data_IF_917459643969
#
_entry.id   IF_917459643969
#
_cell.length_a   1.000
_cell.length_b   1.000
_cell.length_c   1.000
_cell.angle_alpha   90.00
_cell.angle_beta   90.00
_cell.angle_gamma   90.00
#
_symmetry.space_group_name_H-M   'P 1'
#
loop_
_entity.id
_entity.type
_entity.pdbx_description
1 polymer ?
#
# COMPACT_ATOMS: atom_id res chain seq x y z
N UNK A 1 -53.98 20.06 11.94
CA UNK A 1 -54.04 18.89 12.44
C UNK A 1 -52.62 18.68 12.29
N UNK A 2 -52.40 18.09 13.41
CA UNK A 2 -52.03 16.46 14.33
C UNK A 2 -51.74 15.71 13.12
N UNK A 3 -50.57 14.62 12.78
CA UNK A 3 -49.92 13.64 14.12
C UNK A 3 -48.48 13.58 13.71
N UNK A 4 -48.05 13.51 14.92
CA UNK A 4 -46.51 12.77 15.58
C UNK A 4 -46.60 11.25 15.70
N UNK A 5 -45.87 11.03 14.96
CA UNK A 5 -45.51 9.27 15.07
C UNK A 5 -44.23 9.11 16.05
N UNK A 6 -44.11 8.61 17.51
CA UNK A 6 -43.18 8.33 17.96
C UNK A 6 -42.44 6.62 18.19
N UNK A 7 -41.77 6.36 18.04
CA UNK A 7 -40.89 5.25 19.00
C UNK A 7 -41.20 3.90 18.94
N UNK A 8 -41.06 3.09 18.57
CA UNK A 8 -40.36 1.85 19.27
C UNK A 8 -38.90 1.43 19.28
N UNK A 9 -38.64 1.24 20.90
CA UNK A 9 -37.67 0.50 20.96
C UNK A 9 -37.89 -0.47 21.10
N UNK A 10 -37.16 -1.56 20.82
CA UNK A 10 -36.91 -3.04 21.44
C UNK A 10 -35.84 -3.26 21.34
N UNK A 11 -35.40 -3.30 22.92
CA UNK A 11 -34.67 -4.45 23.65
C UNK A 11 -35.02 -5.36 23.85
N UNK A 12 -33.82 -6.09 23.67
CA UNK A 12 -34.13 -7.62 23.84
C UNK A 12 -32.59 -8.32 24.23
N UNK A 13 -32.97 -8.62 25.63
CA UNK A 13 -32.16 -8.87 26.64
C UNK A 13 -31.16 -9.74 26.14
N UNK A 14 -29.95 -9.59 27.19
CA UNK A 14 -28.91 -10.19 27.37
C UNK A 14 -29.23 -12.11 28.46
N UNK A 15 -28.79 -12.61 27.37
CA UNK A 15 -28.96 -13.81 28.53
C UNK A 15 -27.24 -14.33 28.57
N UNK A 16 -27.05 -14.01 30.04
CA UNK A 16 -25.48 -14.84 30.41
C UNK A 16 -25.63 -15.97 30.88
N UNK A 17 -25.07 -16.98 29.91
CA UNK A 17 -25.22 -18.23 30.70
C UNK A 17 -24.10 -18.48 31.21
N UNK A 18 -24.49 -18.35 32.64
CA UNK A 18 -23.17 -18.75 33.68
C UNK A 18 -22.81 -20.49 33.31
N UNK A 19 -21.57 -20.52 32.87
CA UNK A 19 -20.99 -22.06 32.91
C UNK A 19 -20.48 -22.37 34.42
N UNK A 20 -20.72 -23.44 34.60
CA UNK A 20 -20.03 -24.14 35.83
C UNK A 20 -18.59 -23.90 35.52
N UNK A 21 -17.61 -23.11 36.54
CA UNK A 21 -15.83 -23.27 36.01
C UNK A 21 -15.73 -24.58 36.76
N UNK A 22 -15.29 -25.48 35.96
CA UNK A 22 -14.36 -26.08 36.27
C UNK A 22 -12.91 -25.65 36.45
N UNK A 23 -12.29 -25.97 37.91
CA UNK A 23 -11.20 -25.17 37.68
C UNK A 23 -10.27 -26.31 37.06
N UNK A 24 -9.47 -26.09 36.39
CA UNK A 24 -8.03 -26.96 36.26
C UNK A 24 -6.80 -26.93 36.72
N UNK A 25 -6.87 -28.17 37.33
CA UNK A 25 -5.53 -27.85 38.38
C UNK A 25 -4.02 -26.85 37.95
N UNK A 26 -3.65 -26.70 39.00
CA UNK A 26 -2.26 -25.71 38.79
C UNK A 26 -1.33 -26.51 37.96
N UNK A 27 -1.11 -26.56 36.51
CA UNK A 27 -0.48 -26.48 36.01
C UNK A 27 0.77 -25.73 36.03
N UNK A 28 1.62 -26.11 36.84
CA UNK A 28 2.90 -25.05 37.10
C UNK A 28 3.60 -24.67 35.08
N UNK A 29 3.08 -23.88 34.34
CA UNK A 29 3.83 -23.26 33.04
C UNK A 29 4.83 -22.75 33.61
N UNK A 30 5.93 -23.63 32.74
CA UNK A 30 7.57 -22.92 33.38
C UNK A 30 7.32 -21.13 32.04
N UNK A 31 7.85 -20.18 32.71
CA UNK A 31 7.96 -19.29 31.63
C UNK A 31 8.67 -18.93 31.12
N UNK A 32 8.28 -18.65 29.76
CA UNK A 32 9.13 -18.89 28.12
C UNK A 32 8.53 -19.79 27.64
N UNK A 33 7.90 -19.37 26.54
CA UNK A 33 7.60 -19.79 25.62
C UNK A 33 6.77 -18.83 25.23
N UNK A 34 6.64 -17.71 25.01
CA UNK A 34 6.12 -16.52 24.45
C UNK A 34 5.61 -16.95 23.19
N UNK A 35 5.43 -17.63 22.26
CA UNK A 35 5.53 -18.05 20.57
C UNK A 35 5.79 -16.21 20.46
N UNK A 36 7.31 -16.11 19.76
CA UNK A 36 7.56 -15.01 19.05
C UNK A 36 6.95 -15.03 17.87
N UNK A 37 6.45 -13.73 17.43
CA UNK A 37 5.17 -13.64 16.30
C UNK A 37 6.08 -13.54 15.41
N UNK A 38 7.01 -14.30 14.74
CA UNK A 38 7.94 -14.52 13.93
C UNK A 38 6.83 -13.80 12.81
N UNK A 39 7.10 -12.89 11.80
CA UNK A 39 6.11 -12.63 10.69
C UNK A 39 5.81 -13.57 10.23
N UNK A 40 4.31 -13.94 10.13
CA UNK A 40 4.15 -15.18 9.05
C UNK A 40 4.37 -14.91 7.90
N UNK A 41 5.14 -15.62 7.09
CA UNK A 41 5.96 -15.22 5.57
C UNK A 41 4.63 -14.78 4.77
N UNK A 42 4.01 -13.18 4.56
CA UNK A 42 3.10 -13.23 3.79
C UNK A 42 3.20 -13.92 2.42
N UNK A 43 1.87 -14.99 2.34
CA UNK A 43 2.34 -15.67 1.14
C UNK A 43 1.19 -15.03 0.12
N UNK A 44 2.57 -14.04 -0.77
CA UNK A 44 1.78 -13.36 -2.14
C UNK A 44 1.49 -14.39 -2.89
N UNK A 45 0.31 -14.11 -3.57
CA UNK A 45 0.43 -14.79 -4.37
C UNK A 45 0.22 -14.01 -6.34
N UNK A 46 0.60 -13.85 -7.25
CA UNK A 46 0.65 -12.78 -8.44
C UNK A 46 -0.41 -12.97 -9.20
N UNK A 47 -0.89 -11.72 -9.26
CA UNK A 47 -2.24 -11.32 -9.67
C UNK A 47 -2.44 -11.32 -11.36
N UNK A 48 -3.00 -12.45 -12.00
CA UNK A 48 -2.58 -12.47 -13.39
C UNK A 48 -3.60 -10.73 -14.46
N UNK A 49 -2.76 -10.41 -15.04
CA UNK A 49 -3.30 -9.39 -15.57
C UNK A 49 -3.32 -9.62 -17.10
N UNK A 50 -4.57 -9.39 -17.56
CA UNK A 50 -4.21 -9.92 -19.46
C UNK A 50 -3.62 -9.09 -20.32
N UNK A 51 -3.12 -9.13 -21.08
CA UNK A 51 -1.88 -8.93 -22.12
C UNK A 51 -2.63 -7.41 -22.65
N UNK A 52 -2.38 -6.07 -23.02
CA UNK A 52 -0.74 -5.62 -22.75
C UNK A 52 -0.66 -5.55 -20.91
N UNK A 53 0.70 -5.63 -20.90
CA UNK A 53 0.48 -5.57 -19.21
C UNK A 53 1.21 -4.09 -19.05
N UNK A 54 0.32 -3.14 -19.42
CA UNK A 54 0.15 -2.20 -19.08
C UNK A 54 -0.53 -1.34 -17.93
N UNK A 55 -0.46 -1.89 -17.12
CA UNK A 55 -1.14 -1.79 -15.77
C UNK A 55 -1.00 -0.69 -14.33
N UNK A 56 -1.35 -0.52 -14.31
CA UNK A 56 -1.18 0.44 -12.50
C UNK A 56 -1.89 0.57 -11.53
N UNK A 57 -1.27 0.59 -10.11
CA UNK A 57 -2.89 1.13 -9.67
C UNK A 57 -3.75 2.23 -9.73
N UNK A 58 -4.84 1.79 -9.66
CA UNK A 58 -6.28 2.78 -9.79
C UNK A 58 -6.01 4.13 -8.47
N UNK A 59 -6.77 5.01 -8.85
CA UNK A 59 -6.63 6.30 -7.92
C UNK A 59 -7.75 5.68 -6.57
N UNK A 60 -8.75 4.62 -6.41
CA UNK A 60 -8.85 3.73 -4.93
C UNK A 60 -7.90 3.46 -4.21
N UNK A 61 -6.78 2.81 -5.41
CA UNK A 61 -6.07 1.89 -4.49
C UNK A 61 -4.82 2.57 -3.98
N UNK A 62 -4.66 3.72 -4.79
CA UNK A 62 -3.50 4.10 -4.59
C UNK A 62 -3.72 5.09 -3.50
N UNK A 63 -5.05 5.54 -3.24
CA UNK A 63 -5.40 6.58 -2.09
C UNK A 63 -5.42 5.64 -0.76
N UNK A 64 -4.99 4.08 -0.59
CA UNK A 64 -4.75 3.07 -0.01
C UNK A 64 -3.01 2.82 0.72
N UNK A 65 -2.41 3.34 -0.16
CA UNK A 65 -0.84 2.78 -0.40
C UNK A 65 -0.30 3.09 0.89
N UNK A 66 0.50 2.45 2.09
CA UNK A 66 1.03 2.50 3.20
C UNK A 66 2.16 2.96 2.78
N UNK A 67 2.85 2.07 1.95
CA UNK A 67 4.21 3.33 1.24
C UNK A 67 4.59 3.33 -0.25
N UNK A 68 5.54 4.14 -0.62
CA UNK A 68 5.88 3.71 -1.98
C UNK A 68 7.21 3.66 -2.33
N UNK A 69 7.48 3.32 -3.57
CA UNK A 69 9.20 2.88 -3.53
C UNK A 69 9.37 3.61 -5.15
N UNK A 70 10.74 4.12 -5.43
CA UNK A 70 11.07 4.59 -6.58
C UNK A 70 12.26 3.69 -6.62
N UNK A 71 12.54 3.13 -8.28
CA UNK A 71 13.75 2.42 -8.88
C UNK A 71 14.14 2.81 -10.44
N UNK A 72 15.49 2.40 -10.10
CA UNK A 72 16.14 3.13 -11.86
C UNK A 72 15.28 2.12 -12.85
N UNK A 73 15.42 2.44 -14.04
CA UNK A 73 15.07 1.48 -15.43
C UNK A 73 15.37 0.47 -15.44
N UNK A 74 17.16 0.30 -14.77
CA UNK A 74 18.19 -0.66 -15.09
C UNK A 74 17.50 -2.00 -14.57
N UNK A 75 16.80 -2.04 -13.51
CA UNK A 75 16.13 -3.48 -12.85
C UNK A 75 15.56 -4.17 -13.35
N UNK A 76 15.53 -5.39 -13.27
CA UNK A 76 14.22 -5.81 -13.86
C UNK A 76 12.85 -5.98 -12.92
N UNK A 77 11.83 -6.62 -14.23
CA UNK A 77 10.59 -6.60 -13.19
C UNK A 77 10.23 -7.82 -12.07
N UNK A 78 11.11 -8.71 -11.89
CA UNK A 78 11.05 -10.17 -11.15
C UNK A 78 12.69 -9.35 -9.86
N UNK A 79 13.18 -8.67 -10.49
CA UNK A 79 14.29 -8.20 -9.13
C UNK A 79 13.75 -6.78 -8.24
N UNK A 80 13.02 -6.16 -9.02
CA UNK A 80 12.24 -4.85 -8.15
C UNK A 80 10.78 -5.82 -7.69
N UNK A 81 10.39 -6.59 -7.89
CA UNK A 81 9.27 -7.75 -7.46
C UNK A 81 9.56 -8.22 -6.34
N UNK A 82 10.98 -8.89 -6.40
CA UNK A 82 11.36 -9.59 -5.11
C UNK A 82 11.93 -8.27 -3.76
N UNK A 83 12.71 -7.30 -4.35
CA UNK A 83 12.77 -5.86 -3.08
C UNK A 83 11.54 -5.86 -2.61
N UNK A 84 10.42 -5.69 -3.36
CA UNK A 84 8.89 -5.38 -2.57
C UNK A 84 8.41 -6.45 -1.81
N UNK A 85 8.49 -7.67 -1.88
CA UNK A 85 8.28 -8.59 -1.13
C UNK A 85 8.63 -8.46 -0.09
N UNK A 86 10.00 -8.57 0.17
CA UNK A 86 10.95 -8.12 1.31
C UNK A 86 10.43 -6.64 2.00
N UNK A 87 9.96 -5.79 1.25
CA UNK A 87 9.74 -4.74 2.17
C UNK A 87 8.26 -5.09 2.91
N UNK A 88 7.16 -5.73 1.89
CA UNK A 88 5.80 -6.22 2.11
C UNK A 88 5.62 -7.09 3.69
N UNK A 89 6.84 -8.23 3.86
CA UNK A 89 7.50 -9.15 5.01
C UNK A 89 7.84 -8.37 6.57
N UNK A 90 8.16 -7.05 6.03
CA UNK A 90 8.82 -6.43 6.89
C UNK A 90 7.59 -5.34 7.90
N UNK A 91 6.36 -5.75 7.24
CA UNK A 91 5.29 -4.67 7.15
C UNK A 91 4.20 -5.70 8.06
N UNK A 92 4.03 -6.16 8.80
CA UNK A 92 2.80 -7.01 9.30
C UNK A 92 1.43 -7.47 9.18
N UNK A 93 0.66 -5.61 8.56
CA UNK A 93 -0.31 -5.68 7.77
C UNK A 93 -0.35 -5.46 6.58
N UNK A 94 1.02 -5.63 5.51
CA UNK A 94 1.17 -6.26 4.29
C UNK A 94 -0.29 -7.19 4.03
N UNK A 95 -0.74 -6.86 2.92
CA UNK A 95 -1.96 -7.25 2.69
C UNK A 95 -1.31 -7.60 0.68
N UNK A 96 -0.97 -6.64 0.28
CA UNK A 96 -0.79 -6.57 -1.44
C UNK A 96 0.22 -5.29 -1.64
N UNK A 97 1.56 -5.78 -2.48
CA UNK A 97 2.20 -5.13 -3.56
C UNK A 97 1.96 -4.98 -4.78
N UNK A 98 2.25 -3.95 -5.58
CA UNK A 98 2.08 -3.83 -6.88
C UNK A 98 3.32 -2.79 -7.21
N UNK A 99 3.84 -3.28 -8.66
CA UNK A 99 4.87 -1.98 -9.39
C UNK A 99 4.45 -1.93 -10.74
N UNK A 100 5.00 -1.10 -11.37
CA UNK A 100 4.78 -0.78 -12.72
C UNK A 100 6.21 0.33 -12.75
N UNK A 101 6.41 -0.12 -14.49
CA UNK A 101 7.65 1.16 -14.74
C UNK A 101 7.04 1.49 -15.98
N UNK A 102 7.42 2.86 -15.85
CA UNK A 102 6.75 4.05 -16.77
C UNK A 102 7.76 3.89 -18.09
N UNK A 103 7.59 4.40 -19.28
CA UNK A 103 8.33 4.58 -20.32
C UNK A 103 8.39 5.72 -19.61
N UNK A 104 10.09 6.18 -20.54
CA UNK A 104 10.27 7.72 -20.31
C UNK A 104 9.53 8.20 -21.43
N UNK A 105 8.71 9.34 -20.74
CA UNK A 105 8.39 10.16 -21.57
C UNK A 105 9.22 10.79 -22.44
N UNK A 106 9.22 11.09 -23.93
CA UNK A 106 10.46 11.94 -23.67
C UNK A 106 10.35 13.19 -23.31
N UNK A 107 11.26 13.74 -22.69
CA UNK A 107 11.57 15.03 -22.09
C UNK A 107 10.64 16.00 -22.53
N UNK A 108 10.00 17.00 -22.12
CA UNK A 108 8.91 17.55 -22.72
C UNK A 108 9.46 18.57 -23.84
N UNK A 109 9.17 18.18 -25.04
CA UNK A 109 9.73 19.14 -25.92
C UNK A 109 9.54 20.63 -25.37
N UNK A 110 10.85 21.06 -24.84
CA UNK A 110 10.84 22.48 -24.61
C UNK A 110 10.32 23.48 -25.73
N UNK A 111 9.39 23.33 -25.90
CA UNK A 111 8.64 25.28 -26.82
C UNK A 111 9.20 25.86 -25.74
N UNK A 112 10.44 26.55 -27.17
CA UNK A 112 11.05 27.61 -26.57
C UNK A 112 10.18 28.49 -26.63
N UNK A 113 9.90 29.12 -25.62
CA UNK A 113 8.71 30.19 -25.11
C UNK A 113 9.61 31.16 -24.32
N UNK A 114 10.76 31.83 -24.88
CA UNK A 114 11.01 33.20 -24.22
C UNK A 114 10.18 34.02 -23.63
N UNK A 115 9.75 33.45 -22.26
CA UNK A 115 9.26 34.38 -21.11
C UNK A 115 10.21 34.77 -19.91
N UNK A 116 10.77 35.61 -20.11
CA UNK A 116 11.57 36.54 -18.94
C UNK A 116 11.06 36.66 -17.68
N UNK A 117 11.31 36.88 -16.54
CA UNK A 117 11.35 37.17 -15.38
C UNK A 117 10.47 37.31 -14.51
N UNK A 118 10.62 36.40 -13.78
CA UNK A 118 10.55 36.81 -12.17
C UNK A 118 10.69 35.66 -11.37
N UNK A 119 11.45 35.30 -10.69
CA UNK A 119 12.37 34.85 -9.90
C UNK A 119 12.63 36.22 -8.60
N UNK A 120 12.07 36.30 -7.58
CA UNK A 120 13.01 36.48 -6.44
C UNK A 120 11.67 36.45 -5.29
N UNK A 121 12.20 35.56 -4.26
CA UNK A 121 12.32 35.77 -2.72
C UNK A 121 11.14 35.20 -2.39
N UNK A 122 11.19 34.01 -1.87
CA UNK A 122 11.63 33.74 -0.25
C UNK A 122 12.52 32.38 0.53
N UNK A 123 13.01 32.49 1.04
CA UNK A 123 13.76 31.68 1.66
C UNK A 123 13.12 32.22 3.01
N UNK A 124 12.73 31.23 3.76
CA UNK A 124 13.74 30.76 4.98
C UNK A 124 12.21 29.48 6.12
N UNK A 125 13.54 28.80 6.75
CA UNK A 125 12.88 28.05 8.02
C UNK A 125 12.50 26.34 7.38
N UNK A 126 13.34 25.43 7.65
CA UNK A 126 13.66 25.30 8.89
C UNK A 126 13.44 24.35 9.51
N UNK A 127 13.86 22.90 9.31
CA UNK A 127 13.82 21.60 10.10
C UNK A 127 14.45 20.53 9.52
N UNK A 128 15.42 20.66 10.35
CA UNK A 128 16.44 19.41 10.40
C UNK A 128 15.28 18.14 10.90
N UNK A 129 14.64 17.18 10.00
CA UNK A 129 14.76 16.12 10.01
C UNK A 129 15.36 15.14 9.68
N UNK A 130 16.21 14.32 10.56
CA UNK A 130 16.24 12.94 10.94
C UNK A 130 15.50 12.23 10.54
N UNK A 131 15.20 11.82 9.18
CA UNK A 131 13.88 10.42 8.56
C UNK A 131 13.99 10.53 7.36
N UNK A 132 14.30 9.21 6.99
CA UNK A 132 14.61 8.39 5.56
C UNK A 132 13.68 9.40 4.34
N UNK A 133 14.19 9.91 4.12
CA UNK A 133 13.43 10.94 2.86
C UNK A 133 13.18 9.93 1.37
N UNK A 134 12.29 9.36 1.20
CA UNK A 134 11.91 8.59 0.16
C UNK A 134 12.18 9.43 -1.22
N UNK A 135 13.36 8.83 -1.81
CA UNK A 135 13.53 8.90 -3.00
C UNK A 135 12.86 9.09 -4.30
N UNK A 136 12.02 10.08 -4.14
CA UNK A 136 10.80 10.10 -5.06
C UNK A 136 12.26 10.57 -6.00
N UNK A 137 11.87 9.57 -7.46
CA UNK A 137 12.54 9.91 -8.48
C UNK A 137 12.05 10.33 -9.75
N UNK A 138 11.73 11.65 -9.34
CA UNK A 138 10.77 12.40 -10.26
C UNK A 138 11.79 12.93 -10.97
N UNK A 139 11.30 12.26 -12.42
CA UNK A 139 12.06 12.39 -14.10
C UNK A 139 13.05 11.12 -14.40
N UNK A 140 12.45 10.26 -14.84
CA UNK A 140 13.13 9.10 -15.96
C UNK A 140 12.70 7.70 -15.55
N UNK A 141 11.71 6.75 -16.05
CA UNK A 141 11.08 5.51 -16.94
C UNK A 141 11.63 4.58 -15.43
N UNK A 142 11.63 5.23 -14.31
CA UNK A 142 11.56 4.23 -13.15
C UNK A 142 10.64 3.39 -12.70
N UNK A 143 11.05 2.37 -12.14
CA UNK A 143 10.03 1.58 -11.20
C UNK A 143 9.28 2.68 -10.42
N UNK A 144 7.85 2.57 -10.28
CA UNK A 144 6.79 2.75 -8.95
C UNK A 144 5.88 1.61 -8.43
N UNK A 145 6.84 1.46 -7.14
CA UNK A 145 5.87 0.41 -6.34
C UNK A 145 5.70 0.81 -5.42
N UNK A 146 4.18 0.28 -4.60
CA UNK A 146 3.49 0.47 -3.56
C UNK A 146 3.22 -0.84 -2.32
N UNK A 147 3.03 -0.52 -1.58
CA UNK A 147 2.48 -1.68 -0.42
C UNK A 147 1.67 -1.54 0.01
N UNK A 148 0.36 -2.25 0.18
CA UNK A 148 -0.96 -2.02 0.57
C UNK A 148 -1.57 -3.02 1.68
N UNK A 149 -1.81 -1.94 2.72
CA UNK A 149 -2.69 -2.87 3.72
C UNK A 149 -3.89 -3.76 3.48
N UNK A 150 -4.51 -3.81 2.49
CA UNK A 150 -5.53 -4.30 1.46
C UNK A 150 -5.31 -5.05 0.37
N UNK A 151 -5.87 -6.10 0.29
CA UNK A 151 -6.41 -6.97 0.15
C UNK A 151 -6.75 -6.65 -1.58
N UNK A 152 -5.34 -6.07 -2.82
CA UNK A 152 -5.63 -5.70 -4.12
C UNK A 152 -7.01 -6.94 -5.26
N UNK A 153 -7.46 -6.41 -5.64
CA UNK A 153 -8.37 -7.07 -6.96
C UNK A 153 -7.88 -6.50 -7.93
N UNK A 154 -8.21 -7.39 -9.15
CA UNK A 154 -7.88 -7.22 -10.86
C UNK A 154 -8.57 -5.88 -10.68
N UNK A 155 -9.68 -5.40 -10.25
CA UNK A 155 -10.84 -4.15 -10.61
C UNK A 155 -10.04 -2.57 -9.92
N UNK A 156 -8.85 -3.08 -8.90
CA UNK A 156 -8.54 -1.95 -8.46
C UNK A 156 -7.25 -1.26 -9.25
N UNK A 157 -7.26 -1.98 -10.50
CA UNK A 157 -6.11 -1.50 -11.30
C UNK A 157 -6.89 -1.05 -12.17
N UNK A 158 -5.94 0.02 -12.86
CA UNK A 158 -6.33 0.93 -14.58
C UNK A 158 -5.38 0.46 -15.77
N UNK A 159 -5.50 0.48 -16.82
CA UNK A 159 -4.54 0.41 -18.25
C UNK A 159 -4.17 1.91 -18.05
N UNK A 160 -2.87 1.86 -18.20
CA UNK A 160 -2.08 3.12 -18.18
C UNK A 160 -1.33 3.32 -20.04
N UNK A 161 -0.88 3.65 -21.11
CA UNK A 161 -0.32 3.79 -22.20
C UNK A 161 1.17 4.12 -21.81
N UNK A 162 1.45 4.61 -20.64
CA UNK A 162 2.92 5.05 -20.16
C UNK A 162 3.30 3.57 -19.50
N UNK A 163 2.40 2.70 -18.40
CA UNK A 163 3.11 1.48 -17.91
C UNK A 163 3.88 0.88 -19.73
N UNK A 164 4.65 0.50 -19.37
CA UNK A 164 5.18 -0.90 -20.14
C UNK A 164 5.31 -2.16 -19.36
N UNK A 165 5.39 -2.09 -18.38
CA UNK A 165 5.61 -3.49 -17.64
C UNK A 165 4.82 -3.12 -16.31
N UNK A 166 4.06 -4.27 -15.74
CA UNK A 166 3.57 -4.37 -14.66
C UNK A 166 3.15 -5.51 -13.96
N UNK A 167 3.24 -5.43 -12.21
CA UNK A 167 3.11 -6.86 -11.69
C UNK A 167 2.10 -6.44 -10.37
N UNK A 168 1.66 -7.29 -10.03
CA UNK A 168 1.18 -7.27 -8.56
C UNK A 168 0.79 -8.45 -8.14
N UNK A 169 0.82 -8.45 -6.85
CA UNK A 169 0.85 -9.73 -5.44
C UNK A 169 -0.23 -9.60 -4.82
N UNK A 170 -1.09 -10.42 -4.34
CA UNK A 170 -1.89 -10.24 -2.73
C UNK A 170 -1.96 -11.47 -2.16
N UNK A 171 -2.22 -11.41 -1.09
CA UNK A 171 -2.88 -12.44 -0.23
C UNK A 171 -3.66 -13.06 -0.20
#
# INVERSE_FOLDING_TARGET
MKLATLFTSACLFVAAIANPIAQPDPVDLAPDDVPDPSPENVNLHQLMFPPPYNWKPGPSLMAKADSSYGFPETMSSVEFANFMKHQCDRIPTCQSIAGYKRKNSPAPVRLHRNTIQNQRNRITHGSYSTGLTFMFFKEGGGWSGYVFKIKATLGDFVRDNLARESFAFTA
#
